data_IF_750652389435
#
_entry.id   IF_750652389435
#
_cell.length_a   1.000
_cell.length_b   1.000
_cell.length_c   1.000
_cell.angle_alpha   90.00
_cell.angle_beta   90.00
_cell.angle_gamma   90.00
#
_symmetry.space_group_name_H-M   'P 1'
#
loop_
_entity.id
_entity.type
_entity.pdbx_description
1 polymer ?
#
# COMPACT_ATOMS: atom_id res chain seq x y z
N UNK A 1 -17.39 -26.35 12.16
CA UNK A 1 -17.09 -25.56 12.83
C UNK A 1 -15.48 -25.90 13.54
N UNK A 2 -14.43 -25.30 12.29
CA UNK A 2 -13.31 -25.48 12.58
C UNK A 2 -12.51 -24.09 12.46
N UNK A 3 -12.04 -24.05 13.70
CA UNK A 3 -11.21 -22.93 14.01
C UNK A 3 -9.75 -22.80 13.29
N UNK A 4 -9.46 -22.92 12.87
CA UNK A 4 -7.61 -22.85 12.43
C UNK A 4 -7.26 -21.67 13.01
N UNK A 5 -6.47 -22.13 14.28
CA UNK A 5 -5.71 -21.33 14.74
C UNK A 5 -4.54 -20.70 13.80
N UNK A 6 -4.69 -19.62 13.50
CA UNK A 6 -3.02 -19.00 12.96
C UNK A 6 -2.39 -18.30 13.81
N UNK A 7 -1.41 -18.27 14.27
CA UNK A 7 -1.04 -17.13 15.11
C UNK A 7 0.34 -16.16 14.76
N UNK A 8 0.00 -15.27 14.68
CA UNK A 8 0.81 -13.95 13.91
C UNK A 8 1.34 -13.63 15.22
N UNK A 9 2.97 -13.37 14.96
CA UNK A 9 3.63 -12.03 15.71
C UNK A 9 4.16 -11.13 15.19
N UNK A 10 3.83 -9.98 15.21
CA UNK A 10 4.58 -8.88 14.18
C UNK A 10 5.40 -7.75 15.24
N UNK A 11 6.60 -7.38 15.11
CA UNK A 11 7.32 -6.03 15.45
C UNK A 11 7.45 -5.44 14.61
N UNK A 12 6.41 -3.79 14.66
CA UNK A 12 6.65 -2.99 13.93
C UNK A 12 7.43 -2.02 14.12
N UNK A 13 8.88 -1.46 13.65
CA UNK A 13 9.53 -0.58 14.50
C UNK A 13 9.20 0.43 13.20
N UNK A 14 8.75 1.86 14.03
CA UNK A 14 8.75 3.34 12.93
C UNK A 14 10.00 4.10 13.34
N UNK A 15 11.01 4.85 12.21
CA UNK A 15 11.58 5.53 12.49
C UNK A 15 11.78 6.98 11.73
N UNK A 16 11.39 8.06 12.69
CA UNK A 16 11.17 9.56 11.88
C UNK A 16 13.19 9.62 12.19
N UNK A 17 13.57 9.67 10.53
CA UNK A 17 14.96 10.80 10.14
C UNK A 17 14.47 12.18 10.05
N UNK A 18 15.21 12.65 11.13
CA UNK A 18 15.01 14.64 11.42
C UNK A 18 14.98 15.42 10.17
N UNK A 19 14.21 16.27 10.23
CA UNK A 19 13.87 17.24 8.92
C UNK A 19 15.37 17.92 8.56
N UNK A 20 16.08 18.50 7.20
CA UNK A 20 16.68 18.79 6.88
C UNK A 20 16.70 20.13 6.05
N UNK A 21 16.46 21.24 6.92
CA UNK A 21 16.11 22.61 5.83
C UNK A 21 17.68 22.90 4.99
N UNK A 22 16.61 23.24 3.38
CA UNK A 22 17.85 23.54 2.67
C UNK A 22 17.39 24.57 2.20
N UNK A 23 18.51 25.22 1.75
CA UNK A 23 18.13 26.77 0.90
C UNK A 23 17.36 26.98 0.16
N UNK A 24 16.63 26.13 -0.15
CA UNK A 24 15.24 25.97 -1.74
C UNK A 24 14.21 24.87 -0.82
N UNK A 25 14.68 24.59 -0.10
CA UNK A 25 13.10 23.46 0.52
C UNK A 25 13.67 22.32 1.51
N UNK A 26 12.21 21.88 2.36
CA UNK A 26 12.85 21.04 3.21
C UNK A 26 12.65 19.38 3.33
N UNK A 27 13.59 18.51 3.21
CA UNK A 27 13.69 17.08 3.20
C UNK A 27 13.20 16.26 4.43
N UNK A 28 11.94 16.00 4.57
CA UNK A 28 11.31 14.64 5.50
C UNK A 28 11.84 13.09 5.50
N UNK A 29 12.37 12.54 6.27
CA UNK A 29 12.47 11.28 5.92
C UNK A 29 11.76 9.95 7.46
N UNK A 30 11.14 9.39 6.67
CA UNK A 30 9.93 8.61 7.67
C UNK A 30 10.24 7.44 7.27
N UNK A 31 9.28 6.27 7.99
CA UNK A 31 9.50 5.42 7.40
C UNK A 31 9.32 4.28 8.85
N UNK A 32 9.07 3.02 8.25
CA UNK A 32 8.50 1.85 8.74
C UNK A 32 9.09 0.54 8.42
N UNK A 33 10.05 -0.11 9.18
CA UNK A 33 10.87 -1.51 8.91
C UNK A 33 9.75 -2.46 10.02
N UNK A 34 9.45 -3.87 9.52
CA UNK A 34 8.47 -4.36 9.66
C UNK A 34 9.28 -5.99 9.87
N UNK A 35 9.25 -6.41 11.63
CA UNK A 35 9.56 -8.53 11.21
C UNK A 35 8.27 -9.13 11.89
N UNK A 36 8.07 -10.06 11.10
CA UNK A 36 6.67 -10.86 11.38
C UNK A 36 7.38 -12.26 11.07
N UNK A 37 6.42 -12.91 12.04
CA UNK A 37 6.18 -14.40 12.20
C UNK A 37 4.78 -14.98 12.18
N UNK A 38 4.28 -15.87 10.93
CA UNK A 38 3.62 -16.62 10.88
C UNK A 38 3.38 -18.04 11.78
N UNK A 39 2.83 -18.59 12.55
CA UNK A 39 2.68 -19.79 12.75
C UNK A 39 1.78 -20.61 12.17
N UNK A 40 1.57 -21.62 11.86
CA UNK A 40 0.68 -22.97 10.90
C UNK A 40 0.90 -24.34 12.18
N UNK A 41 0.18 -23.83 13.07
CA UNK A 41 0.17 -25.21 13.74
C UNK A 41 -0.68 -26.54 13.31
N UNK A 42 -1.36 -26.14 12.38
CA UNK A 42 -2.14 -27.22 11.88
C UNK A 42 -1.99 -27.78 10.44
N UNK A 43 -2.15 -28.91 9.77
CA UNK A 43 -1.24 -28.98 8.43
C UNK A 43 -2.05 -28.81 7.41
N UNK A 44 -1.36 -28.56 5.98
CA UNK A 44 -1.67 -28.05 5.01
C UNK A 44 -3.25 -28.27 5.12
N UNK A 45 -3.87 -27.47 3.99
CA UNK A 45 -5.31 -27.55 3.68
C UNK A 45 -5.68 -28.01 2.38
N UNK A 46 -4.55 -27.53 1.76
CA UNK A 46 -4.81 -28.70 0.23
C UNK A 46 -3.10 -28.75 0.19
N UNK A 47 -3.21 -30.12 -0.69
CA UNK A 47 -1.73 -31.12 -1.11
C UNK A 47 -0.82 -30.04 -1.90
N UNK A 48 -0.63 -29.00 -2.19
CA UNK A 48 0.02 -28.03 -3.07
C UNK A 48 0.64 -26.77 -2.20
N UNK A 49 -0.32 -26.78 -1.06
CA UNK A 49 0.20 -25.93 0.55
C UNK A 49 1.76 -26.21 0.75
N UNK A 50 3.11 -25.16 0.63
CA UNK A 50 3.72 -25.10 1.86
C UNK A 50 3.74 -25.87 3.38
N UNK A 51 4.62 -26.69 3.79
CA UNK A 51 3.61 -27.58 5.11
C UNK A 51 4.31 -26.81 6.08
N UNK A 52 5.54 -25.79 5.67
CA UNK A 52 6.01 -25.00 7.02
C UNK A 52 5.21 -24.57 8.21
N UNK A 53 5.56 -25.02 9.24
CA UNK A 53 5.19 -24.62 10.51
C UNK A 53 5.40 -22.96 10.92
N UNK A 54 6.37 -22.42 10.70
CA UNK A 54 7.15 -21.34 10.61
C UNK A 54 7.17 -20.45 9.73
N UNK A 55 7.04 -19.58 9.30
CA UNK A 55 6.89 -18.49 7.80
C UNK A 55 7.08 -16.93 8.54
N UNK A 56 8.26 -16.88 8.66
CA UNK A 56 9.26 -15.25 8.89
C UNK A 56 8.78 -14.80 7.48
N UNK A 57 8.78 -13.38 7.78
CA UNK A 57 8.81 -12.15 6.49
C UNK A 57 9.78 -10.99 7.04
N UNK A 58 9.76 -10.18 6.39
CA UNK A 58 10.13 -8.71 6.77
C UNK A 58 9.93 -7.72 5.71
N UNK A 59 9.52 -6.61 6.15
CA UNK A 59 9.08 -4.79 5.02
C UNK A 59 10.39 -3.89 5.73
N UNK A 60 10.35 -3.33 4.50
CA UNK A 60 10.78 -2.19 4.69
C UNK A 60 10.08 -0.77 3.57
N UNK A 61 10.18 0.26 4.50
CA UNK A 61 8.84 1.19 4.06
C UNK A 61 9.47 2.62 4.49
N UNK A 62 10.09 3.04 4.06
CA UNK A 62 10.57 4.40 3.89
C UNK A 62 9.61 5.65 2.85
N UNK A 63 9.16 6.68 3.82
CA UNK A 63 8.51 8.22 3.38
C UNK A 63 9.85 8.94 2.79
N UNK A 64 9.49 9.36 2.00
CA UNK A 64 10.65 10.75 1.57
C UNK A 64 9.84 12.04 1.41
N UNK A 65 9.75 12.87 1.24
CA UNK A 65 8.67 14.08 1.49
C UNK A 65 10.06 15.17 1.46
N UNK A 66 9.39 15.89 0.27
CA UNK A 66 10.18 17.19 -0.39
C UNK A 66 9.73 18.33 -0.48
N UNK A 67 9.49 19.70 0.51
CA UNK A 67 8.73 20.60 0.13
C UNK A 67 9.33 21.72 0.00
N UNK A 68 8.68 22.49 -0.99
CA UNK A 68 9.08 23.86 -1.44
C UNK A 68 7.97 25.00 -1.53
N UNK A 69 8.84 26.09 -2.07
CA UNK A 69 7.67 27.06 -2.14
C UNK A 69 6.88 27.43 -1.07
N UNK A 70 6.79 27.41 0.45
CA UNK A 70 6.72 27.74 1.16
C UNK A 70 5.31 26.72 1.62
N UNK A 71 5.73 25.08 1.23
CA UNK A 71 4.85 23.86 1.53
C UNK A 71 3.87 24.06 0.35
N UNK A 72 3.57 24.70 -0.68
CA UNK A 72 2.52 25.14 -1.85
C UNK A 72 3.26 23.80 -3.18
N UNK A 73 4.33 23.18 -2.44
CA UNK A 73 4.77 21.94 -3.35
C UNK A 73 5.58 20.88 -2.43
N UNK A 74 4.96 19.63 -3.03
CA UNK A 74 5.47 18.70 -2.42
C UNK A 74 5.84 17.07 -3.12
N UNK A 75 7.02 16.64 -2.94
CA UNK A 75 6.94 15.63 -3.77
C UNK A 75 7.13 14.88 -2.27
N UNK A 76 6.38 13.10 -2.46
CA UNK A 76 6.71 12.12 -2.07
C UNK A 76 6.93 10.69 -3.02
N UNK A 77 7.26 10.73 -2.28
CA UNK A 77 7.99 8.93 -2.47
C UNK A 77 8.28 8.10 -1.62
N UNK A 78 6.88 7.12 -1.63
CA UNK A 78 7.13 5.72 -0.49
C UNK A 78 7.38 4.66 -1.41
N UNK A 79 8.80 4.33 -1.21
CA UNK A 79 8.67 2.70 -1.88
C UNK A 79 8.96 1.97 -1.04
N UNK A 80 8.37 0.53 -1.09
CA UNK A 80 8.06 -0.82 -0.40
C UNK A 80 8.69 -2.05 -1.05
N UNK A 81 9.52 -2.38 0.11
CA UNK A 81 10.01 -3.95 0.15
C UNK A 81 9.31 -4.60 1.10
N UNK A 82 8.80 -5.87 0.74
CA UNK A 82 9.00 -7.24 1.26
C UNK A 82 9.48 -8.41 1.02
N UNK A 83 10.10 -8.95 1.85
CA UNK A 83 10.87 -10.47 1.63
C UNK A 83 9.77 -11.53 2.60
N UNK A 84 9.58 -12.09 2.03
CA UNK A 84 9.29 -13.93 2.67
C UNK A 84 9.25 -14.79 2.30
N UNK A 85 9.71 -16.05 3.46
CA UNK A 85 10.10 -17.14 3.49
C UNK A 85 9.59 -18.11 2.51
N UNK A 86 8.36 -17.73 2.05
CA UNK A 86 7.65 -19.13 2.00
C UNK A 86 6.31 -19.06 1.30
N UNK A 87 6.21 -17.24 1.14
CA UNK A 87 5.22 -17.03 -0.53
C UNK A 87 5.93 -16.54 -1.20
N UNK A 88 6.15 -16.67 -2.50
CA UNK A 88 7.03 -15.63 -3.80
C UNK A 88 6.23 -14.97 -3.96
N UNK A 89 4.80 -14.28 -4.51
CA UNK A 89 4.39 -13.55 -4.69
C UNK A 89 4.15 -12.72 -3.56
N UNK A 90 4.43 -13.30 -1.94
CA UNK A 90 4.42 -12.07 -1.24
C UNK A 90 5.90 -11.28 -0.90
N UNK A 91 7.02 -11.69 -1.38
CA UNK A 91 8.61 -11.33 -1.87
C UNK A 91 7.97 -10.06 -3.42
N UNK A 92 8.24 -8.66 -2.69
CA UNK A 92 8.07 -8.24 -3.95
C UNK A 92 8.56 -6.56 -3.64
N UNK A 93 8.77 -5.59 -4.37
CA UNK A 93 8.85 -4.42 -3.94
C UNK A 93 7.68 -3.61 -5.28
N UNK A 94 7.38 -2.66 -4.36
CA UNK A 94 6.60 -1.54 -5.19
C UNK A 94 6.78 -0.07 -4.78
N UNK A 95 6.21 0.70 -5.74
CA UNK A 95 6.07 2.20 -5.21
C UNK A 95 4.94 2.52 -4.66
N UNK A 96 4.36 2.45 -3.56
CA UNK A 96 3.24 2.97 -2.96
C UNK A 96 2.60 4.69 -3.34
N UNK A 97 3.87 5.27 -2.83
CA UNK A 97 3.29 6.37 -3.48
C UNK A 97 4.54 6.94 -4.09
N UNK A 98 3.95 8.27 -5.06
CA UNK A 98 5.13 8.58 -6.31
C UNK A 98 4.53 9.64 -6.34
N UNK A 99 4.31 10.59 -5.93
CA UNK A 99 3.81 12.00 -6.77
C UNK A 99 4.16 13.58 -6.33
N UNK A 100 3.64 14.50 -6.88
CA UNK A 100 3.65 15.31 -6.68
C UNK A 100 2.53 16.51 -6.54
N UNK A 101 2.65 17.46 -5.44
CA UNK A 101 1.37 17.75 -5.29
C UNK A 101 1.74 19.11 -5.33
N UNK A 102 0.64 20.06 -6.10
CA UNK A 102 0.88 21.62 -6.31
C UNK A 102 -0.46 22.14 -5.41
N UNK A 103 -0.25 23.36 -4.54
CA UNK A 103 -1.06 23.75 -4.04
C UNK A 103 -1.38 25.33 -4.30
N UNK A 104 -2.30 26.07 -4.54
CA UNK A 104 -2.52 26.73 -5.10
C UNK A 104 -3.74 28.17 -4.33
N UNK A 105 -4.53 28.98 -4.82
CA UNK A 105 -5.12 29.71 -4.12
C UNK A 105 -6.86 29.18 -4.52
N UNK A 106 -7.33 28.46 -4.04
CA UNK A 106 -8.69 27.81 -3.70
C UNK A 106 -8.52 26.38 -5.14
N UNK A 107 -7.18 25.73 -5.00
CA UNK A 107 -7.12 24.41 -5.87
C UNK A 107 -5.78 24.03 -5.35
N UNK A 108 -5.91 22.76 -5.36
CA UNK A 108 -4.82 21.80 -5.33
C UNK A 108 -4.86 20.99 -6.86
N UNK A 109 -3.88 20.17 -6.90
CA UNK A 109 -3.01 19.54 -7.84
C UNK A 109 -2.17 18.21 -7.66
N UNK A 110 -2.81 16.73 -7.35
CA UNK A 110 -1.71 15.92 -7.50
C UNK A 110 -1.30 15.04 -8.93
N UNK A 111 -0.40 14.94 -9.36
CA UNK A 111 -0.10 14.07 -10.42
C UNK A 111 1.16 13.19 -9.82
N UNK A 112 0.84 12.01 -10.25
CA UNK A 112 1.37 10.90 -10.15
C UNK A 112 1.04 9.61 -9.39
N UNK A 113 1.54 8.62 -8.48
CA UNK A 113 1.04 7.63 -8.30
C UNK A 113 0.33 8.04 -6.49
N UNK A 114 -0.51 7.78 -6.28
CA UNK A 114 -1.19 8.41 -5.09
C UNK A 114 -2.56 7.92 -4.35
N UNK A 115 -2.55 7.78 -3.05
CA UNK A 115 -3.34 6.83 -2.58
C UNK A 115 -4.58 7.89 -2.04
N UNK A 116 -6.26 7.51 -2.51
CA UNK A 116 -6.98 8.80 -2.40
C UNK A 116 -7.60 8.30 -0.84
N UNK A 117 -7.30 9.09 0.13
CA UNK A 117 -8.10 9.12 1.35
C UNK A 117 -9.35 10.28 1.20
N UNK A 118 -10.63 9.97 1.27
CA UNK A 118 -11.78 10.26 1.53
C UNK A 118 -12.11 10.67 2.86
N UNK A 119 -11.27 11.99 3.23
CA UNK A 119 -11.48 11.88 5.14
C UNK A 119 -12.85 11.80 5.46
N UNK A 120 -13.58 11.77 6.79
CA UNK A 120 -12.38 11.84 8.25
C UNK A 120 -13.24 10.57 9.17
N UNK A 121 -11.83 10.10 9.22
CA UNK A 121 -12.25 8.78 10.76
C UNK A 121 -12.96 7.87 10.22
N UNK A 122 -13.09 7.42 9.07
CA UNK A 122 -13.61 6.05 9.83
C UNK A 122 -12.52 4.64 9.23
N UNK A 123 -13.24 3.97 10.22
CA UNK A 123 -12.48 2.22 10.92
C UNK A 123 -13.15 1.64 9.98
N UNK A 124 -13.62 1.80 8.40
CA UNK A 124 -13.72 1.15 7.30
C UNK A 124 -13.84 1.76 6.26
N UNK A 125 -12.64 1.12 5.31
CA UNK A 125 -12.98 1.95 3.81
C UNK A 125 -14.50 1.74 2.95
N UNK A 126 -15.17 2.79 3.43
CA UNK A 126 -16.80 1.88 2.92
C UNK A 126 -16.58 2.59 1.44
N UNK A 127 -15.78 3.23 0.59
CA UNK A 127 -16.45 3.68 -0.68
C UNK A 127 -14.57 3.83 -1.00
N UNK A 128 -13.81 2.72 -1.31
CA UNK A 128 -12.52 2.98 -1.90
C UNK A 128 -12.57 2.15 -3.18
N UNK A 129 -13.00 3.19 -4.21
CA UNK A 129 -13.39 3.17 -5.86
C UNK A 129 -11.87 3.12 -6.55
N UNK A 130 -11.30 3.67 -5.90
CA UNK A 130 -10.18 4.21 -7.06
C UNK A 130 -8.72 3.48 -6.91
N UNK A 131 -8.20 3.22 -5.54
CA UNK A 131 -7.43 2.37 -5.02
C UNK A 131 -7.74 0.83 -5.00
N UNK A 132 -7.03 0.19 -5.43
CA UNK A 132 -7.42 -1.42 -5.22
C UNK A 132 -6.33 -1.77 -3.99
N UNK A 133 -7.34 -2.84 -3.81
CA UNK A 133 -6.77 -3.93 -2.32
C UNK A 133 -5.42 -4.61 -2.44
N UNK A 134 -4.30 -4.32 -1.68
CA UNK A 134 -3.06 -5.39 -2.08
C UNK A 134 -3.53 -6.50 -1.20
N UNK A 135 -3.72 -7.36 -1.57
CA UNK A 135 -4.52 -8.78 -0.80
C UNK A 135 -2.88 -9.81 -0.28
N UNK A 136 -1.69 -9.93 -0.64
CA UNK A 136 -1.11 -10.19 -0.36
C UNK A 136 -0.01 -9.76 0.63
N UNK A 137 -0.66 -8.54 0.99
CA UNK A 137 0.34 -8.01 2.05
C UNK A 137 -0.95 -8.04 3.36
N UNK A 138 -2.36 -7.53 3.83
CA UNK A 138 -3.31 -8.72 4.11
C UNK A 138 -3.71 -9.10 3.83
N UNK A 139 -4.54 -10.17 4.92
CA UNK A 139 -6.00 -11.12 4.41
C UNK A 139 -7.27 -10.33 4.59
N UNK A 140 -7.24 -9.03 5.54
CA UNK A 140 -8.42 -8.12 5.90
C UNK A 140 -8.24 -7.27 4.37
N UNK A 141 -7.61 -6.56 3.94
CA UNK A 141 -7.94 -6.03 2.80
C UNK A 141 -7.98 -4.46 3.30
N UNK A 142 -7.30 -4.08 4.24
CA UNK A 142 -6.66 -2.31 4.80
C UNK A 142 -5.56 -2.15 4.00
N UNK A 143 -4.73 -2.82 3.49
CA UNK A 143 -3.20 -2.43 2.38
C UNK A 143 -4.23 -1.95 1.08
N UNK A 144 -3.51 -1.46 0.60
CA UNK A 144 -4.00 -0.63 -0.74
C UNK A 144 -2.29 -0.28 -1.73
N UNK A 145 -2.83 -0.47 -2.50
CA UNK A 145 -2.10 -0.04 -4.31
C UNK A 145 -2.42 1.67 -4.41
N UNK A 146 -1.12 1.97 -5.05
CA UNK A 146 -1.16 3.47 -5.55
C UNK A 146 -1.76 3.25 -6.62
N UNK A 147 -2.44 4.59 -7.15
CA UNK A 147 -3.18 4.68 -8.59
C UNK A 147 -2.36 5.77 -8.79
N UNK A 148 -1.89 5.37 -10.33
CA UNK A 148 -1.52 6.78 -11.55
C UNK A 148 -2.91 7.58 -12.08
N UNK A 149 -2.60 8.81 -11.01
CA UNK A 149 -3.48 9.66 -11.37
C UNK A 149 -3.26 11.40 -11.64
N UNK A 150 -4.12 11.97 -12.24
CA UNK A 150 -4.20 13.43 -12.07
C UNK A 150 -5.49 13.43 -11.02
N UNK A 151 -5.28 14.31 -10.16
CA UNK A 151 -6.81 14.45 -9.49
C UNK A 151 -6.32 16.49 -9.24
N UNK A 152 -7.49 16.76 -9.10
CA UNK A 152 -7.44 18.81 -9.44
C UNK A 152 -8.66 18.51 -8.49
N UNK A 153 -8.26 19.50 -7.23
CA UNK A 153 -9.78 19.86 -6.49
C UNK A 153 -9.59 21.32 -6.66
N UNK A 154 -11.25 21.60 -6.54
CA UNK A 154 -10.99 23.01 -6.19
C UNK A 154 -11.96 23.72 -5.11
N UNK A 155 -11.29 23.96 -4.31
CA UNK A 155 -12.08 24.94 -3.33
C UNK A 155 -13.20 26.22 -3.55
N UNK A 156 -14.26 25.92 -3.20
CA UNK A 156 -15.07 27.29 -3.33
C UNK A 156 -16.00 27.61 -2.22
N UNK A 157 -16.50 28.17 -1.97
CA UNK A 157 -17.28 28.78 -0.93
C UNK A 157 -19.15 27.65 -0.78
N UNK A 158 -19.17 27.63 -1.93
CA UNK A 158 -20.14 25.93 -1.99
C UNK A 158 -19.82 24.90 -1.79
N UNK A 159 -18.55 24.53 -1.67
CA UNK A 159 -17.32 23.24 -1.32
C UNK A 159 -16.51 22.96 -2.30
N UNK A 160 -15.94 21.59 -2.39
CA UNK A 160 -15.22 20.94 -3.40
C UNK A 160 -15.32 20.15 -4.33
N UNK A 161 -15.11 20.67 -5.55
CA UNK A 161 -15.09 19.67 -6.43
C UNK A 161 -13.59 18.78 -6.91
N UNK A 162 -13.53 17.55 -7.00
CA UNK A 162 -12.36 16.98 -7.20
C UNK A 162 -12.59 16.19 -8.40
N UNK A 163 -11.63 16.45 -9.33
CA UNK A 163 -11.69 15.81 -10.53
C UNK A 163 -10.88 15.26 -11.18
N UNK A 164 -11.15 13.36 -11.47
CA UNK A 164 -10.23 12.54 -11.49
C UNK A 164 -9.84 12.08 -13.29
N UNK A 165 -8.41 11.49 -13.29
CA UNK A 165 -7.98 11.18 -15.04
C UNK A 165 -7.20 10.35 -14.17
N UNK A 166 -7.59 8.97 -14.57
CA UNK A 166 -6.61 7.36 -13.99
C UNK A 166 -6.35 7.28 -15.15
N UNK A 167 -4.87 7.39 -15.53
CA UNK A 167 -4.32 6.52 -17.15
C UNK A 167 -4.12 5.36 -16.48
N UNK A 168 -4.87 4.24 -16.99
CA UNK A 168 -4.32 2.92 -16.80
C UNK A 168 -4.66 2.17 -15.35
N UNK A 169 -4.56 0.89 -15.22
CA UNK A 169 -5.05 0.18 -14.11
C UNK A 169 -3.65 -0.41 -13.68
N UNK A 170 -3.59 -0.83 -11.92
CA UNK A 170 -2.75 -1.54 -11.57
C UNK A 170 -3.24 -2.56 -11.13
N UNK A 171 -2.94 -3.83 -11.59
CA UNK A 171 -3.25 -5.31 -11.18
C UNK A 171 -3.35 -5.71 -9.77
N UNK A 172 -4.41 -5.94 -9.29
CA UNK A 172 -4.28 -6.98 -7.95
C UNK A 172 -2.90 -7.86 -7.81
N UNK A 173 -2.45 -7.96 -7.17
CA UNK A 173 -1.94 -9.04 -6.67
C UNK A 173 -2.42 -10.32 -5.75
N UNK A 174 -2.19 -11.38 -5.92
CA UNK A 174 -2.62 -12.66 -5.38
C UNK A 174 -1.53 -13.62 -4.64
N UNK A 175 -1.86 -14.27 -3.07
CA UNK A 175 -1.20 -15.35 -2.54
C UNK A 175 -0.64 -16.17 -3.53
N UNK A 176 0.66 -16.82 -3.66
CA UNK A 176 0.98 -17.77 -4.41
C UNK A 176 0.21 -19.37 -4.29
N UNK A 177 -0.31 -20.40 -5.60
CA UNK A 177 -0.43 -21.44 -5.26
C UNK A 177 -0.10 -22.73 -4.41
N UNK A 178 1.25 -22.13 -4.01
CA UNK A 178 1.94 -23.09 -2.41
C UNK A 178 1.67 -21.76 -1.17
N UNK A 179 1.03 -20.84 -1.57
CA UNK A 179 0.72 -20.22 0.04
C UNK A 179 -0.09 -20.76 0.97
N UNK A 180 -0.12 -20.74 2.40
CA UNK A 180 -0.98 -21.16 3.51
C UNK A 180 -2.22 -20.52 3.66
N UNK A 181 -1.95 -19.21 2.90
CA UNK A 181 -3.17 -18.05 2.91
C UNK A 181 -3.91 -17.71 1.64
N UNK A 182 -3.64 -18.69 0.60
CA UNK A 182 -4.92 -18.87 -0.44
C UNK A 182 -5.66 -19.27 -0.13
N UNK A 183 -6.58 -18.47 -1.45
CA UNK A 183 -8.10 -19.32 -1.48
C UNK A 183 -8.26 -20.65 -1.72
N UNK A 184 -9.32 -20.88 -1.73
CA UNK A 184 -9.27 -22.38 -2.16
C UNK A 184 -9.41 -22.43 -3.54
N UNK A 185 -9.84 -21.74 -4.70
CA UNK A 185 -9.36 -21.26 -5.89
C UNK A 185 -8.08 -21.28 -6.18
N UNK A 186 -7.06 -21.85 -6.88
CA UNK A 186 -5.98 -20.98 -7.43
C UNK A 186 -6.55 -20.15 -8.39
N UNK A 187 -5.85 -18.86 -8.43
CA UNK A 187 -5.90 -17.79 -9.17
C UNK A 187 -4.50 -17.60 -10.21
N UNK A 188 -4.95 -17.97 -11.86
CA UNK A 188 -3.86 -17.87 -12.56
C UNK A 188 -3.48 -16.68 -12.63
N UNK A 189 -2.20 -16.53 -12.82
CA UNK A 189 -1.03 -15.12 -12.84
C UNK A 189 -1.78 -14.08 -14.42
N UNK A 190 -2.19 -15.13 -15.25
CA UNK A 190 -3.19 -14.26 -16.58
C UNK A 190 -4.27 -14.08 -16.28
N UNK A 191 -4.78 -12.32 -15.48
CA UNK A 191 -5.68 -12.29 -15.67
C UNK A 191 -5.66 -11.52 -17.24
N UNK A 192 -7.24 -11.96 -17.92
CA UNK A 192 -7.30 -10.87 -19.30
C UNK A 192 -7.94 -10.04 -18.53
N UNK A 193 -7.68 -8.32 -18.85
CA UNK A 193 -8.68 -7.58 -18.87
C UNK A 193 -9.23 -6.99 -19.63
N UNK A 194 -10.70 -6.73 -19.98
CA UNK A 194 -11.07 -5.71 -21.22
C UNK A 194 -10.97 -4.30 -20.89
N UNK A 195 -10.75 -3.42 -21.32
CA UNK A 195 -10.60 -2.06 -21.21
C UNK A 195 -11.36 -1.42 -21.75
#
# INVERSE_FOLDING_TARGET
>A
MWKHLIACASVLGSCAAGTVAGAAGEWELSGSVAAELRIFPDSPAFVEQNDATFSPSASFEPEIVYEWNDGRDRLTAVPFLRLDAHDDHRTHADLREANWLRVGDGWDLVVGIDKVFWGVTESRHLVDIVNQDDRVEDIDGEDKLGQPMLNLNLYRDWGRLGLFVLPGFRERTFPADDARLRGPLPIADTATFDS
#
